data_IF_150805351195
#
_entry.id   IF_150805351195
#
_cell.length_a   1.000
_cell.length_b   1.000
_cell.length_c   1.000
_cell.angle_alpha   90.00
_cell.angle_beta   90.00
_cell.angle_gamma   90.00
#
_symmetry.space_group_name_H-M   'P 1'
#
loop_
_entity.id
_entity.type
_entity.pdbx_description
1 polymer ?
#
# COMPACT_ATOMS: atom_id res chain seq x y z
N UNK A 1 -7.91 0.26 20.62
CA UNK A 1 -7.37 0.69 19.32
C UNK A 1 -6.15 0.52 19.31
N UNK A 2 -4.92 -0.29 18.69
CA UNK A 2 -3.57 -0.32 18.89
C UNK A 2 -3.23 0.77 17.84
N UNK A 3 -2.08 2.09 17.92
CA UNK A 3 -1.75 3.26 17.28
C UNK A 3 -0.43 3.32 17.47
N UNK A 4 0.00 3.31 16.03
CA UNK A 4 1.63 3.73 16.13
C UNK A 4 1.87 5.40 15.60
N UNK A 5 1.97 6.56 16.74
CA UNK A 5 2.08 7.41 15.89
C UNK A 5 3.96 7.44 16.02
N UNK A 6 3.93 8.18 14.48
CA UNK A 6 4.89 8.29 13.66
C UNK A 6 5.37 9.45 13.65
N UNK A 7 6.76 9.84 14.21
CA UNK A 7 7.53 11.27 14.48
C UNK A 7 8.94 11.59 13.51
N UNK A 8 9.19 12.19 13.03
CA UNK A 8 10.04 12.40 11.83
C UNK A 8 11.18 14.05 12.30
N UNK A 9 11.96 13.88 12.86
CA UNK A 9 12.80 14.80 13.41
C UNK A 9 11.62 15.88 14.46
N UNK A 10 11.13 15.16 15.37
CA UNK A 10 10.25 15.99 15.87
C UNK A 10 8.80 16.52 15.37
N UNK A 11 8.99 16.44 14.15
CA UNK A 11 7.41 17.00 13.34
C UNK A 11 6.59 15.43 13.13
N UNK A 12 5.29 15.37 12.70
CA UNK A 12 4.04 14.46 13.11
C UNK A 12 4.29 14.02 11.68
N UNK A 13 4.42 12.54 11.47
CA UNK A 13 3.87 12.23 9.73
C UNK A 13 2.63 11.63 9.93
N UNK A 14 2.48 10.79 10.70
CA UNK A 14 0.94 10.12 10.75
C UNK A 14 1.02 9.45 12.68
N UNK A 15 -0.62 9.30 12.73
CA UNK A 15 -1.00 8.14 13.43
C UNK A 15 -1.64 7.59 12.63
N UNK A 16 -1.16 6.12 12.80
CA UNK A 16 -1.89 5.15 11.90
C UNK A 16 -2.29 3.73 13.04
N UNK A 17 -3.37 3.35 12.75
CA UNK A 17 -4.08 2.69 13.60
C UNK A 17 -4.80 1.31 12.85
N UNK A 18 -4.50 0.19 13.93
CA UNK A 18 -6.00 -1.03 13.61
C UNK A 18 -7.28 -1.39 14.74
N UNK A 19 -8.40 -1.31 13.68
CA UNK A 19 -9.25 -1.92 14.85
C UNK A 19 -8.56 -3.11 15.79
N UNK A 20 -9.64 -3.83 16.28
CA UNK A 20 -8.77 -5.03 17.12
C UNK A 20 -8.53 -6.51 16.52
N UNK A 21 -8.99 -6.79 15.42
CA UNK A 21 -8.37 -7.34 14.03
C UNK A 21 -7.75 -6.62 13.01
N UNK A 22 -6.08 -6.85 13.07
CA UNK A 22 -5.19 -6.37 11.63
C UNK A 22 -4.17 -6.70 12.17
N UNK A 23 -2.94 -6.03 10.91
CA UNK A 23 -1.86 -6.11 10.96
C UNK A 23 -1.49 -4.61 10.72
N UNK A 24 -0.68 -3.89 11.91
CA UNK A 24 0.13 -2.74 12.01
C UNK A 24 1.40 -2.56 12.00
N UNK A 25 2.33 -2.08 10.88
CA UNK A 25 3.77 -2.43 10.41
C UNK A 25 4.21 -0.80 10.08
N UNK A 26 5.42 -0.82 10.27
CA UNK A 26 6.32 0.48 10.12
C UNK A 26 7.55 -0.23 9.88
N UNK A 27 7.87 -0.30 8.29
CA UNK A 27 8.71 -0.79 7.69
C UNK A 27 10.12 0.21 6.96
N UNK A 28 11.21 0.10 7.77
CA UNK A 28 12.28 1.03 6.85
C UNK A 28 13.22 0.48 6.02
N UNK A 29 13.04 0.92 4.91
CA UNK A 29 13.65 -0.26 3.58
C UNK A 29 15.08 0.72 3.13
N UNK A 30 15.77 0.32 2.76
CA UNK A 30 17.16 0.70 2.78
C UNK A 30 17.73 -0.23 1.49
N UNK A 31 17.39 0.33 0.22
CA UNK A 31 17.50 -0.58 -1.18
C UNK A 31 19.08 0.00 -1.97
N UNK A 32 19.91 -0.91 -2.14
CA UNK A 32 21.10 -0.24 -2.62
C UNK A 32 21.27 -1.26 -4.30
N UNK A 33 21.26 -1.32 -5.40
CA UNK A 33 21.00 -1.94 -6.27
C UNK A 33 22.70 -1.69 -7.25
N UNK A 34 23.06 -2.73 -7.16
CA UNK A 34 24.41 -2.96 -7.84
C UNK A 34 24.96 -2.75 -8.89
N UNK A 35 23.75 -3.25 -10.11
CA UNK A 35 23.61 -2.91 -11.41
C UNK A 35 22.96 -1.39 -12.16
N UNK A 36 22.76 -0.48 -10.96
CA UNK A 36 21.62 0.48 -11.74
C UNK A 36 22.77 1.89 -11.71
N UNK A 37 23.17 1.95 -13.02
CA UNK A 37 23.97 2.98 -13.21
C UNK A 37 22.88 4.50 -13.17
N UNK A 38 21.69 4.25 -13.47
CA UNK A 38 21.15 5.76 -13.30
C UNK A 38 20.53 5.82 -12.05
N UNK A 39 20.99 5.16 -11.04
CA UNK A 39 20.30 5.12 -9.45
C UNK A 39 21.77 5.13 -8.68
N UNK A 40 22.57 6.16 -8.76
CA UNK A 40 23.85 6.42 -7.66
C UNK A 40 23.25 6.58 -6.17
N UNK A 41 22.40 7.26 -6.33
CA UNK A 41 21.55 6.97 -4.25
C UNK A 41 21.11 5.74 -3.99
N UNK A 42 21.25 5.17 -3.19
CA UNK A 42 20.49 4.42 -2.20
C UNK A 42 19.33 4.92 -1.93
N UNK A 43 18.03 4.22 -2.12
CA UNK A 43 16.87 4.56 -1.79
C UNK A 43 16.53 4.19 -0.32
N UNK A 44 16.05 4.99 0.21
CA UNK A 44 15.84 4.68 1.81
C UNK A 44 14.36 5.62 2.16
N UNK A 45 13.09 4.12 2.00
CA UNK A 45 11.65 4.57 2.55
C UNK A 45 11.39 3.81 4.07
N UNK A 46 10.35 4.84 4.33
CA UNK A 46 9.90 4.63 5.38
C UNK A 46 8.24 4.48 4.89
N UNK A 47 7.67 3.00 5.03
CA UNK A 47 6.49 3.08 5.32
C UNK A 47 5.65 2.64 6.07
N UNK A 48 3.99 2.90 6.40
CA UNK A 48 3.76 3.04 7.62
C UNK A 48 2.01 2.11 7.24
N UNK A 49 2.40 0.99 7.35
CA UNK A 49 1.06 0.38 6.54
C UNK A 49 0.73 -0.39 8.00
N UNK A 50 -0.40 -1.25 7.39
CA UNK A 50 -1.39 -2.17 7.46
C UNK A 50 -2.31 -2.99 6.65
N UNK A 51 -2.88 -4.13 7.23
CA UNK A 51 -3.97 -4.76 6.66
C UNK A 51 -5.17 -4.97 7.92
N UNK A 52 -6.37 -4.99 6.85
CA UNK A 52 -7.62 -5.22 7.92
C UNK A 52 -8.36 -5.66 6.57
N UNK A 53 -9.83 -6.14 7.63
CA UNK A 53 -11.25 -7.12 6.87
C UNK A 53 -10.77 -8.97 7.07
N UNK A 54 -11.48 -9.60 6.60
CA UNK A 54 -11.69 -11.13 6.73
C UNK A 54 -9.89 -11.27 6.19
N UNK A 55 -9.66 -12.25 6.29
CA UNK A 55 -8.08 -12.35 5.84
C UNK A 55 -7.11 -11.61 5.69
N UNK A 56 -6.88 -10.34 6.24
CA UNK A 56 -6.18 -9.61 6.02
C UNK A 56 -6.30 -8.75 3.98
N UNK A 57 -7.36 -9.32 3.77
CA UNK A 57 -7.45 -8.98 2.30
C UNK A 57 -7.13 -6.90 1.75
N UNK A 58 -7.61 -6.16 3.12
CA UNK A 58 -7.71 -5.09 3.13
C UNK A 58 -6.47 -4.06 3.35
N UNK A 59 -5.36 -3.64 2.07
CA UNK A 59 -3.86 -2.95 2.60
C UNK A 59 -4.67 -1.46 2.87
N UNK A 60 -3.71 -0.90 4.14
CA UNK A 60 -3.50 0.48 4.50
C UNK A 60 -2.61 0.93 4.44
N UNK A 61 -2.43 1.79 4.17
CA UNK A 61 -1.27 3.01 3.89
C UNK A 61 -1.29 4.36 4.48
N UNK A 62 -0.81 4.59 5.38
CA UNK A 62 -0.78 6.11 5.92
C UNK A 62 0.13 6.68 5.40
N UNK A 63 1.38 6.55 5.45
CA UNK A 63 2.90 6.80 5.18
C UNK A 63 3.57 6.08 4.30
N UNK A 64 3.95 6.80 2.94
CA UNK A 64 5.11 6.36 2.39
C UNK A 64 6.10 7.35 1.74
N UNK A 65 7.37 7.53 2.12
CA UNK A 65 8.35 8.53 2.48
C UNK A 65 9.47 8.36 2.23
N UNK A 66 10.08 9.03 1.37
CA UNK A 66 11.80 9.31 1.71
C UNK A 66 12.44 9.59 2.59
N UNK A 67 13.15 8.77 3.48
CA UNK A 67 14.27 9.49 4.19
C UNK A 67 15.45 9.80 3.90
N UNK A 68 15.79 10.49 4.45
CA UNK A 68 17.81 10.60 4.61
C UNK A 68 18.51 10.41 6.08
N UNK A 69 19.95 10.29 5.55
CA UNK A 69 20.64 10.16 6.47
C UNK A 69 20.73 11.28 7.88
N UNK A 70 20.61 10.90 8.53
CA UNK A 70 20.62 12.11 9.87
C UNK A 70 19.36 11.91 10.09
N UNK A 71 18.30 11.88 9.06
CA UNK A 71 16.56 11.99 9.88
C UNK A 71 16.83 10.78 11.51
N UNK A 72 15.80 11.75 12.60
CA UNK A 72 15.96 10.49 13.46
C UNK A 72 14.21 10.31 13.67
N UNK A 73 13.86 9.25 13.26
CA UNK A 73 12.65 8.81 13.32
C UNK A 73 12.14 8.00 14.98
N UNK A 74 10.99 8.21 15.05
CA UNK A 74 10.37 7.89 16.80
C UNK A 74 8.94 7.28 16.25
N UNK A 75 8.96 6.20 16.99
CA UNK A 75 7.31 5.21 16.58
C UNK A 75 6.91 5.58 18.13
N UNK A 76 5.73 5.83 18.31
CA UNK A 76 4.92 5.55 19.91
C UNK A 76 4.34 4.59 19.52
N UNK A 77 3.91 3.87 20.59
CA UNK A 77 2.88 2.56 20.41
C UNK A 77 1.96 2.88 21.37
N UNK A 78 0.69 3.55 20.98
CA UNK A 78 0.03 3.71 22.18
C UNK A 78 -1.76 3.53 21.77
N UNK A 79 -2.46 2.93 22.74
CA UNK A 79 -3.48 2.69 22.71
C UNK A 79 -4.67 3.67 22.89
N UNK A 80 -4.65 4.96 23.33
CA UNK A 80 -5.32 5.93 23.57
C UNK A 80 -5.50 6.70 22.93
N UNK A 81 -5.22 6.79 21.68
CA UNK A 81 -5.15 7.69 20.34
C UNK A 81 -6.06 7.24 19.31
N UNK A 82 -6.82 8.29 18.70
CA UNK A 82 -7.44 7.71 17.57
C UNK A 82 -6.66 8.12 16.39
N UNK A 83 -6.77 6.74 15.44
CA UNK A 83 -6.01 7.17 13.86
C UNK A 83 -6.21 7.88 12.64
N UNK A 84 -5.39 8.82 12.59
CA UNK A 84 -5.93 9.13 10.86
C UNK A 84 -6.43 8.36 9.77
N UNK A 85 -6.74 8.70 8.73
CA UNK A 85 -7.44 8.17 7.80
C UNK A 85 -6.10 7.53 6.99
N UNK A 86 -6.11 6.29 6.60
CA UNK A 86 -5.51 5.85 5.29
C UNK A 86 -5.22 6.75 4.16
N UNK A 87 -4.30 7.13 3.76
CA UNK A 87 -3.69 7.94 2.47
C UNK A 87 -4.26 7.17 1.49
N UNK A 88 -4.14 5.58 1.31
CA UNK A 88 -4.18 5.29 0.57
C UNK A 88 -5.23 3.42 0.89
N UNK A 89 -6.07 2.93 0.08
CA UNK A 89 -6.68 2.14 0.59
C UNK A 89 -6.94 0.90 -0.89
N UNK A 90 -6.24 -0.51 -0.57
CA UNK A 90 -6.13 -1.58 -1.91
C UNK A 90 -6.95 -2.34 -1.40
N UNK A 91 -8.01 -2.97 -1.91
CA UNK A 91 -8.53 -4.37 -1.54
C UNK A 91 -8.37 -5.61 -2.42
N UNK A 92 -7.58 -6.47 -1.74
CA UNK A 92 -6.65 -7.40 -2.69
C UNK A 92 -8.16 -8.56 -2.89
N UNK A 93 -8.71 -8.00 -3.71
CA UNK A 93 -9.74 -9.06 -4.52
C UNK A 93 -9.41 -10.35 -4.54
N UNK A 94 -8.18 -10.79 -4.84
CA UNK A 94 -7.78 -12.11 -5.21
C UNK A 94 -7.43 -12.59 -4.20
N UNK A 95 -6.73 -12.12 -2.81
CA UNK A 95 -6.49 -13.02 -1.64
C UNK A 95 -7.38 -13.61 -1.42
N UNK A 96 -6.76 -14.93 -0.95
CA UNK A 96 -7.26 -16.16 -0.20
C UNK A 96 -8.72 -16.96 -1.27
N UNK A 97 -8.16 -16.54 -2.42
CA UNK A 97 -8.94 -17.30 -3.69
C UNK A 97 -8.39 -18.73 -3.98
N UNK A 98 -8.98 -19.67 -4.29
CA UNK A 98 -8.71 -20.96 -5.13
C UNK A 98 -8.20 -20.54 -6.42
N UNK A 99 -6.64 -21.33 -6.69
CA UNK A 99 -6.62 -21.42 -8.03
C UNK A 99 -7.61 -21.28 -8.92
N UNK A 100 -8.56 -21.79 -9.26
CA UNK A 100 -10.01 -21.86 -10.53
C UNK A 100 -10.92 -20.82 -10.11
N UNK A 101 -11.05 -19.62 -8.71
CA UNK A 101 -11.89 -18.91 -8.61
C UNK A 101 -11.05 -18.19 -8.75
N UNK A 102 -9.53 -17.43 -8.87
CA UNK A 102 -8.77 -16.75 -8.94
C UNK A 102 -8.83 -16.65 -10.72
N UNK A 103 -8.88 -17.73 -11.32
CA UNK A 103 -8.48 -17.90 -13.12
C UNK A 103 -10.27 -17.26 -13.29
N UNK A 104 -11.22 -17.59 -12.77
CA UNK A 104 -12.68 -17.00 -13.42
C UNK A 104 -12.47 -15.63 -12.90
N UNK A 105 -11.86 -15.16 -12.10
CA UNK A 105 -12.04 -13.68 -11.61
C UNK A 105 -11.22 -13.00 -13.11
N UNK A 106 -10.25 -13.59 -12.92
CA UNK A 106 -9.37 -12.73 -14.20
C UNK A 106 -9.75 -13.13 -15.20
N UNK A 107 -10.57 -14.19 -16.02
CA UNK A 107 -11.32 -14.39 -17.44
C UNK A 107 -12.42 -13.42 -17.33
N UNK A 108 -13.17 -13.01 -16.46
CA UNK A 108 -14.19 -12.26 -16.58
C UNK A 108 -13.75 -10.26 -16.48
N UNK A 109 -13.00 -10.72 -16.13
CA UNK A 109 -11.89 -9.17 -15.92
C UNK A 109 -11.21 -8.55 -17.60
N UNK A 110 -10.53 -10.08 -18.22
CA UNK A 110 -10.47 -9.98 -19.56
C UNK A 110 -11.38 -9.41 -20.63
N UNK A 111 -12.40 -10.37 -20.33
CA UNK A 111 -13.38 -10.39 -21.06
C UNK A 111 -14.38 -9.13 -20.98
N UNK A 112 -13.86 -8.59 -20.00
CA UNK A 112 -14.66 -6.81 -20.02
C UNK A 112 -13.69 -5.64 -21.30
N UNK A 113 -12.34 -5.97 -20.27
CA UNK A 113 -11.32 -5.38 -21.39
C UNK A 113 -11.48 -5.32 -22.84
N UNK A 114 -11.69 -6.93 -23.06
CA UNK A 114 -11.96 -7.23 -24.52
C UNK A 114 -13.60 -5.94 -25.11
N UNK A 115 -14.38 -6.33 -24.55
CA UNK A 115 -15.32 -5.54 -24.91
C UNK A 115 -15.57 -3.94 -24.76
N UNK A 116 -14.41 -3.69 -24.04
CA UNK A 116 -13.99 -1.53 -24.17
C UNK A 116 -13.50 -1.56 -25.28
N UNK A 117 -12.12 -2.48 -25.35
CA UNK A 117 -11.40 -1.84 -26.45
C UNK A 117 -12.23 -2.05 -28.12
N UNK A 118 -13.14 -3.28 -28.16
CA UNK A 118 -13.81 -3.81 -29.28
C UNK A 118 -14.69 -2.54 -29.55
N UNK A 119 -15.50 -1.45 -28.17
CA UNK A 119 -15.84 -0.39 -28.45
C UNK A 119 -15.34 0.53 -29.28
N UNK A 120 -13.87 0.85 -28.63
CA UNK A 120 -13.23 2.07 -29.00
C UNK A 120 -12.81 1.48 -30.12
N UNK A 121 -12.48 -0.05 -30.88
CA UNK A 121 -12.23 0.38 -32.20
C UNK A 121 -13.32 0.22 -33.15
N UNK A 122 -14.39 -0.13 -33.04
CA UNK A 122 -15.56 0.62 -33.65
C UNK A 122 -16.06 2.17 -33.83
N UNK A 123 -15.46 2.65 -32.21
CA UNK A 123 -15.81 4.42 -32.25
C UNK A 123 -14.85 4.89 -33.40
N UNK A 124 -13.31 4.22 -33.61
CA UNK A 124 -12.15 4.83 -34.33
C UNK A 124 -12.20 4.23 -35.69
N UNK A 125 -12.96 3.15 -36.10
CA UNK A 125 -12.83 2.61 -37.44
C UNK A 125 -14.62 3.43 -38.26
N UNK A 126 -15.30 3.73 -37.51
CA UNK A 126 -16.66 4.57 -37.89
C UNK A 126 -16.28 5.82 -38.68
N UNK A 127 -15.09 6.26 -38.42
CA UNK A 127 -14.56 7.81 -38.90
C UNK A 127 -13.85 7.86 -40.12
#
# INVERSE_FOLDING_TARGET
MLCFRVVRNGGHLTTAGVPDFGVLHTILSWVRRPDDESNATPELTLHVGGSVGKEYREHLTWCDVHIRAGDVLMVEVREDLEAEAPKERHLDTEAGLDEVSRLRLQKTRLERLLAEVNEELRECGSA
#
